data_IF_305950755696
#
_entry.id   IF_305950755696
#
_cell.length_a   1.000
_cell.length_b   1.000
_cell.length_c   1.000
_cell.angle_alpha   90.00
_cell.angle_beta   90.00
_cell.angle_gamma   90.00
#
_symmetry.space_group_name_H-M   'P 1'
#
loop_
_entity.id
_entity.type
_entity.pdbx_description
1 polymer ?
#
# COMPACT_ATOMS: atom_id res chain seq x y z
N UNK A 1 -20.09 -56.48 -50.24
CA UNK A 1 -19.75 -56.33 -48.72
C UNK A 1 -20.40 -57.88 -47.72
N UNK A 2 -18.77 -57.22 -47.03
CA UNK A 2 -19.22 -58.52 -46.00
C UNK A 2 -20.34 -58.17 -44.61
N UNK A 3 -20.83 -58.98 -44.74
CA UNK A 3 -22.43 -58.27 -43.42
C UNK A 3 -21.74 -59.29 -42.44
N UNK A 4 -21.00 -58.23 -40.97
CA UNK A 4 -20.59 -58.97 -39.92
C UNK A 4 -21.59 -58.75 -39.23
N UNK A 5 -22.34 -60.19 -38.92
CA UNK A 5 -23.62 -60.08 -37.85
C UNK A 5 -23.33 -60.08 -36.15
N UNK A 6 -22.09 -59.83 -35.94
CA UNK A 6 -22.06 -59.91 -34.48
C UNK A 6 -21.00 -58.45 -34.27
N UNK A 7 -20.41 -57.66 -35.18
CA UNK A 7 -20.07 -56.58 -35.20
C UNK A 7 -20.23 -55.11 -36.49
N UNK A 8 -20.84 -54.25 -35.83
CA UNK A 8 -21.06 -53.15 -36.51
C UNK A 8 -20.17 -52.12 -36.72
N UNK A 9 -18.98 -52.35 -37.61
CA UNK A 9 -18.38 -51.32 -37.65
C UNK A 9 -18.51 -49.89 -37.71
N UNK A 10 -19.68 -49.83 -39.01
CA UNK A 10 -20.31 -48.38 -38.94
C UNK A 10 -20.62 -48.25 -37.81
N UNK A 11 -21.69 -48.57 -36.63
CA UNK A 11 -22.07 -48.25 -35.22
C UNK A 11 -21.31 -47.87 -34.43
N UNK A 12 -20.31 -48.26 -34.29
CA UNK A 12 -18.91 -48.42 -33.53
C UNK A 12 -18.21 -47.10 -33.77
N UNK A 13 -18.20 -46.87 -35.44
CA UNK A 13 -17.28 -45.96 -35.77
C UNK A 13 -18.38 -44.42 -35.54
N UNK A 14 -19.67 -44.17 -35.61
CA UNK A 14 -20.40 -43.47 -35.37
C UNK A 14 -20.60 -43.40 -33.82
N UNK A 15 -20.55 -44.29 -32.79
CA UNK A 15 -20.40 -43.94 -31.57
C UNK A 15 -19.44 -43.06 -30.78
N UNK A 16 -17.92 -43.52 -31.37
CA UNK A 16 -16.65 -43.12 -31.79
C UNK A 16 -16.71 -41.38 -31.68
N UNK A 17 -17.37 -40.93 -32.84
CA UNK A 17 -17.53 -39.72 -33.55
C UNK A 17 -18.89 -39.20 -32.65
N UNK A 18 -19.66 -39.34 -31.88
CA UNK A 18 -20.81 -39.07 -30.88
C UNK A 18 -20.18 -38.47 -29.70
N UNK A 19 -19.35 -39.19 -29.39
CA UNK A 19 -18.28 -39.21 -28.03
C UNK A 19 -17.29 -38.33 -28.07
N UNK A 20 -16.54 -37.57 -29.45
CA UNK A 20 -15.91 -36.98 -29.62
C UNK A 20 -16.60 -36.02 -29.93
N UNK A 21 -17.49 -35.81 -30.22
CA UNK A 21 -18.09 -34.42 -30.77
C UNK A 21 -19.65 -33.56 -29.08
N UNK A 22 -19.37 -34.45 -28.38
CA UNK A 22 -19.97 -34.46 -27.06
C UNK A 22 -18.82 -34.05 -25.90
N UNK A 23 -17.78 -34.24 -26.52
CA UNK A 23 -16.44 -33.73 -25.56
C UNK A 23 -16.11 -32.63 -26.35
N UNK A 24 -16.48 -31.99 -27.27
CA UNK A 24 -16.13 -30.79 -27.87
C UNK A 24 -16.96 -29.55 -27.24
N UNK A 25 -18.13 -30.35 -27.32
CA UNK A 25 -19.57 -29.42 -27.13
C UNK A 25 -18.97 -29.31 -26.17
N UNK A 26 -18.62 -30.11 -24.73
CA UNK A 26 -18.87 -29.77 -23.18
C UNK A 26 -17.83 -28.69 -23.21
N UNK A 27 -16.65 -28.33 -23.66
CA UNK A 27 -15.34 -27.71 -23.83
C UNK A 27 -15.85 -26.49 -24.20
N UNK A 28 -16.94 -26.49 -25.42
CA UNK A 28 -17.30 -25.52 -25.70
C UNK A 28 -17.99 -23.82 -24.64
N UNK A 29 -19.08 -25.45 -24.00
CA UNK A 29 -19.99 -24.80 -23.55
C UNK A 29 -19.01 -24.49 -21.99
N UNK A 30 -18.36 -24.98 -21.66
CA UNK A 30 -17.34 -24.55 -20.24
C UNK A 30 -16.51 -23.15 -20.59
N UNK A 31 -16.10 -22.73 -21.55
CA UNK A 31 -15.67 -21.98 -22.08
C UNK A 31 -16.43 -20.48 -22.90
N UNK A 32 -18.34 -20.85 -23.39
CA UNK A 32 -18.98 -20.06 -23.49
C UNK A 32 -19.27 -19.34 -22.22
N UNK A 33 -19.54 -20.62 -20.87
CA UNK A 33 -20.11 -19.96 -19.86
C UNK A 33 -19.14 -19.20 -18.57
N UNK A 34 -17.84 -19.51 -18.70
CA UNK A 34 -16.82 -18.90 -18.01
C UNK A 34 -16.23 -17.70 -19.22
N UNK A 35 -16.72 -17.60 -20.27
CA UNK A 35 -15.94 -16.22 -20.77
C UNK A 35 -14.92 -16.34 -21.35
N UNK A 36 -13.72 -17.49 -20.83
CA UNK A 36 -12.20 -16.91 -21.25
C UNK A 36 -12.31 -18.55 -21.70
N UNK A 37 -11.13 -19.08 -22.79
CA UNK A 37 -10.22 -19.72 -23.64
C UNK A 37 -9.54 -20.52 -22.85
N UNK A 38 -9.53 -20.69 -21.86
CA UNK A 38 -8.64 -21.23 -21.12
C UNK A 38 -8.88 -21.45 -19.73
N UNK A 39 -9.95 -22.27 -19.39
CA UNK A 39 -10.16 -22.55 -17.72
C UNK A 39 -9.95 -23.04 -16.80
N UNK A 40 -9.14 -24.64 -17.59
CA UNK A 40 -8.39 -25.24 -16.63
C UNK A 40 -6.46 -25.87 -17.07
N UNK A 41 -5.94 -26.02 -16.02
CA UNK A 41 -4.65 -26.15 -16.51
C UNK A 41 -4.29 -27.49 -17.64
N UNK A 42 -5.43 -27.97 -17.88
CA UNK A 42 -5.61 -29.04 -19.18
C UNK A 42 -5.61 -28.74 -20.62
N UNK A 43 -6.43 -27.32 -20.69
CA UNK A 43 -6.10 -26.41 -22.22
C UNK A 43 -4.66 -25.85 -22.16
N UNK A 44 -4.32 -25.40 -21.27
CA UNK A 44 -3.13 -24.70 -21.62
C UNK A 44 -2.36 -24.49 -20.18
N UNK A 45 -1.43 -25.35 -19.71
CA UNK A 45 -0.85 -25.07 -18.28
C UNK A 45 -0.05 -24.07 -18.33
N UNK A 46 1.23 -23.70 -19.55
CA UNK A 46 1.67 -23.18 -19.53
C UNK A 46 0.86 -20.84 -19.57
N UNK A 47 0.10 -20.95 -20.12
CA UNK A 47 -0.62 -19.95 -20.23
C UNK A 47 -1.37 -19.40 -19.35
N UNK A 48 -1.93 -20.62 -18.26
CA UNK A 48 -2.24 -20.51 -16.84
C UNK A 48 -1.29 -19.99 -16.20
N UNK A 49 -0.22 -20.88 -16.17
CA UNK A 49 1.04 -20.07 -15.27
C UNK A 49 1.45 -18.89 -15.41
N UNK A 50 1.58 -18.46 -16.29
CA UNK A 50 1.86 -17.12 -16.98
C UNK A 50 0.81 -15.69 -16.73
N UNK A 51 -0.80 -16.20 -16.45
CA UNK A 51 -1.76 -15.38 -16.03
C UNK A 51 -1.61 -15.49 -14.64
N UNK A 52 -1.71 -16.35 -14.03
CA UNK A 52 -1.42 -16.11 -12.64
C UNK A 52 -0.62 -15.47 -12.20
N UNK A 53 0.48 -15.49 -13.57
CA UNK A 53 1.70 -14.99 -12.01
C UNK A 53 1.80 -13.54 -12.83
N UNK A 54 0.61 -12.95 -13.98
CA UNK A 54 0.33 -10.98 -14.32
C UNK A 54 -0.69 -10.59 -13.33
N UNK A 55 -1.47 -11.86 -12.92
CA UNK A 55 -2.63 -11.37 -11.74
C UNK A 55 -2.18 -10.46 -10.64
N UNK A 56 -1.22 -11.32 -10.72
CA UNK A 56 -0.45 -10.96 -8.99
C UNK A 56 0.40 -10.18 -9.06
N UNK A 57 0.83 -9.79 -10.63
CA UNK A 57 1.84 -8.29 -10.61
C UNK A 57 0.75 -7.41 -10.31
N UNK A 58 -0.45 -7.41 -11.16
CA UNK A 58 -1.44 -6.37 -11.41
C UNK A 58 -1.97 -6.09 -10.19
N UNK A 59 -2.33 -7.09 -9.29
CA UNK A 59 -2.76 -6.51 -8.09
C UNK A 59 -1.78 -6.17 -6.78
N UNK A 60 -0.63 -6.82 -7.33
CA UNK A 60 0.37 -5.88 -6.00
C UNK A 60 0.55 -4.18 -6.81
N UNK A 61 0.91 -4.39 -8.17
CA UNK A 61 0.94 -2.79 -8.72
C UNK A 61 -0.76 -1.68 -8.23
N UNK A 62 -2.01 -2.61 -8.54
CA UNK A 62 -2.97 -1.75 -7.82
C UNK A 62 -2.80 -1.47 -6.16
N UNK A 63 -2.47 -2.24 -5.24
CA UNK A 63 -1.46 -2.08 -4.18
C UNK A 63 -1.23 -0.90 -3.90
N UNK A 64 0.25 -0.83 -4.81
CA UNK A 64 1.36 -0.11 -4.63
C UNK A 64 1.00 1.34 -4.86
N UNK A 65 -0.29 1.81 -6.33
CA UNK A 65 -0.96 2.96 -6.51
C UNK A 65 -1.70 3.42 -5.27
N UNK A 66 -2.42 2.02 -4.53
CA UNK A 66 -3.30 2.58 -3.24
C UNK A 66 -2.57 3.09 -2.44
N UNK A 67 -1.23 2.66 -2.31
CA UNK A 67 0.01 3.16 -0.91
C UNK A 67 0.01 4.43 -1.35
N UNK A 68 0.78 4.67 -2.68
CA UNK A 68 0.76 5.81 -2.98
C UNK A 68 0.08 7.23 -2.80
N UNK A 69 -0.97 6.88 -3.32
CA UNK A 69 -2.51 7.62 -3.16
C UNK A 69 -2.49 8.05 -1.07
N UNK A 70 -2.56 6.86 -0.70
CA UNK A 70 -2.70 7.27 0.52
C UNK A 70 -1.15 8.38 1.23
N UNK A 71 -0.21 7.88 0.79
CA UNK A 71 0.89 8.85 0.92
C UNK A 71 1.05 10.25 0.47
N UNK A 72 0.49 10.40 -0.26
CA UNK A 72 -0.33 11.58 -0.81
C UNK A 72 -0.71 12.57 0.16
N UNK A 73 -1.95 11.82 0.53
CA UNK A 73 -2.91 12.02 1.45
C UNK A 73 -2.67 12.35 2.50
N UNK A 74 -0.93 11.67 3.36
CA UNK A 74 -0.44 11.78 4.07
C UNK A 74 0.34 13.32 4.04
N UNK A 75 1.12 13.13 3.34
CA UNK A 75 1.62 14.67 2.82
C UNK A 75 1.19 15.79 2.82
N UNK A 76 -0.20 15.76 2.13
CA UNK A 76 -1.00 16.83 2.24
C UNK A 76 -1.80 17.13 3.85
N UNK A 77 -2.11 16.56 4.63
CA UNK A 77 -2.54 16.66 5.66
C UNK A 77 -1.18 17.11 6.76
N UNK A 78 0.20 16.47 6.54
CA UNK A 78 1.45 17.43 7.21
C UNK A 78 1.67 18.51 6.17
N UNK A 79 1.15 19.08 5.51
CA UNK A 79 1.44 20.64 4.71
C UNK A 79 0.53 21.38 5.49
N UNK A 80 -0.79 20.79 5.26
CA UNK A 80 -1.52 22.00 5.51
C UNK A 80 -1.39 22.16 7.34
N UNK A 81 -1.09 21.20 8.32
CA UNK A 81 -0.68 21.41 9.25
C UNK A 81 0.55 22.56 9.61
N UNK A 82 1.50 21.94 8.47
CA UNK A 82 2.84 23.15 8.56
C UNK A 82 2.71 24.43 8.15
N UNK A 83 1.02 24.64 7.21
CA UNK A 83 1.77 26.42 6.80
C UNK A 83 0.72 27.19 7.84
N UNK A 84 -0.25 26.56 8.66
CA UNK A 84 -0.75 26.61 9.92
C UNK A 84 0.36 27.01 11.05
N UNK A 85 1.19 26.32 11.12
CA UNK A 85 2.33 26.52 11.98
C UNK A 85 3.32 27.98 11.60
N UNK A 86 3.58 27.69 10.51
CA UNK A 86 4.16 28.71 9.92
C UNK A 86 3.83 30.44 9.84
N UNK A 87 2.63 30.22 9.69
CA UNK A 87 1.88 31.63 9.72
C UNK A 87 1.81 31.92 11.48
N UNK A 88 1.85 30.87 12.09
CA UNK A 88 1.68 31.76 13.75
C UNK A 88 2.90 31.64 13.85
N UNK A 89 4.20 31.16 13.49
CA UNK A 89 5.45 31.33 13.67
C UNK A 89 6.50 33.02 13.43
N UNK A 90 5.40 33.11 11.89
CA UNK A 90 5.48 34.70 11.76
C UNK A 90 5.18 35.94 12.33
N UNK A 91 4.01 35.42 12.96
CA UNK A 91 3.41 36.16 13.52
C UNK A 91 4.24 36.43 15.39
N UNK A 92 4.59 35.40 16.00
CA UNK A 92 5.60 35.65 16.97
C UNK A 92 6.81 36.31 16.52
N UNK A 93 7.25 36.26 15.39
CA UNK A 93 8.75 36.77 14.85
C UNK A 93 8.14 38.59 14.83
N UNK A 94 6.81 38.74 14.48
CA UNK A 94 6.53 40.31 14.36
C UNK A 94 6.58 40.96 15.43
N UNK A 95 5.77 40.33 16.40
CA UNK A 95 5.39 40.49 17.88
C UNK A 95 6.89 40.69 18.89
N UNK A 96 8.12 39.75 18.41
CA UNK A 96 9.41 39.87 19.20
C UNK A 96 9.81 40.96 17.98
N UNK A 97 9.43 41.24 16.96
CA UNK A 97 10.47 42.55 16.54
C UNK A 97 10.00 43.52 17.30
N UNK A 98 8.44 43.74 17.12
CA UNK A 98 8.01 45.24 18.11
C UNK A 98 8.33 45.58 19.41
N UNK A 99 8.32 43.88 20.25
CA UNK A 99 8.54 44.00 21.37
C UNK A 99 10.40 44.56 21.91
N UNK A 100 11.48 44.67 20.70
CA UNK A 100 12.43 44.71 20.91
C UNK A 100 12.55 45.90 20.49
N UNK A 101 11.31 46.65 20.19
CA UNK A 101 11.58 48.47 20.56
C UNK A 101 11.69 49.45 21.44
N UNK A 102 12.61 50.04 21.74
CA UNK A 102 12.45 50.98 23.15
C UNK A 102 11.94 51.26 23.46
N UNK A 103 10.76 52.11 22.61
CA UNK A 103 9.71 52.66 22.94
C UNK A 103 8.70 52.34 23.63
N UNK A 104 8.41 51.37 23.75
CA UNK A 104 7.60 50.29 24.49
C UNK A 104 7.73 50.41 25.99
N UNK A 105 7.18 50.10 26.68
CA UNK A 105 6.71 50.37 28.15
C UNK A 105 6.87 48.80 28.80
N UNK A 106 6.97 48.55 29.89
CA UNK A 106 7.39 47.32 30.57
C UNK A 106 5.72 46.13 30.40
N UNK A 107 4.75 46.61 30.50
CA UNK A 107 3.63 46.43 30.53
C UNK A 107 2.97 46.14 28.96
N UNK A 108 3.41 46.80 28.11
CA UNK A 108 3.33 46.91 26.42
C UNK A 108 4.26 45.22 26.12
N UNK A 109 5.31 44.48 26.72
CA UNK A 109 6.22 43.82 26.51
C UNK A 109 5.72 42.60 27.13
N UNK A 110 5.26 42.97 28.29
CA UNK A 110 4.28 41.47 29.32
C UNK A 110 3.30 41.27 28.72
N UNK A 111 2.53 42.09 27.79
CA UNK A 111 0.83 41.89 26.72
C UNK A 111 1.66 41.44 25.67
N UNK A 112 2.50 41.94 24.91
CA UNK A 112 3.04 40.98 23.97
C UNK A 112 3.72 39.82 24.26
N UNK A 113 4.20 39.48 24.78
CA UNK A 113 4.74 38.32 25.23
C UNK A 113 3.80 37.30 25.62
N UNK A 114 2.59 37.90 26.11
CA UNK A 114 0.97 36.66 26.82
C UNK A 114 0.57 36.50 25.12
N UNK A 115 0.57 37.21 24.32
CA UNK A 115 0.30 37.19 23.15
C UNK A 115 0.90 35.79 22.42
N UNK A 116 2.57 36.12 22.61
CA UNK A 116 2.96 35.19 21.55
C UNK A 116 3.34 33.73 22.22
N UNK A 117 3.16 33.83 23.59
CA UNK A 117 2.79 32.07 24.52
C UNK A 117 1.33 31.74 24.26
N UNK A 118 0.35 32.42 24.12
CA UNK A 118 -0.85 32.00 23.23
C UNK A 118 -0.85 31.24 22.30
N UNK A 119 0.17 32.27 20.86
CA UNK A 119 0.36 31.60 19.76
C UNK A 119 1.15 30.37 19.73
N UNK A 120 2.51 29.87 20.87
CA UNK A 120 3.20 29.27 21.03
C UNK A 120 2.08 28.10 21.19
N UNK A 121 1.53 28.01 22.40
CA UNK A 121 0.52 27.21 23.21
C UNK A 121 -0.08 26.26 22.12
N UNK A 122 -1.02 27.14 20.77
CA UNK A 122 -1.83 27.08 19.78
C UNK A 122 -1.10 26.12 18.71
N UNK A 123 0.53 26.23 18.47
CA UNK A 123 1.70 25.82 17.52
C UNK A 123 1.39 24.24 18.54
N UNK A 124 1.56 24.39 19.67
CA UNK A 124 1.93 22.97 20.60
C UNK A 124 0.60 22.29 20.26
N UNK A 125 -0.86 22.52 20.19
CA UNK A 125 -2.05 22.02 20.43
C UNK A 125 -2.20 21.32 18.66
N UNK A 126 -1.92 22.17 17.53
CA UNK A 126 -1.82 22.19 16.61
C UNK A 126 -0.80 20.39 16.05
N UNK A 127 0.24 20.28 16.91
CA UNK A 127 1.18 19.40 16.50
C UNK A 127 0.97 17.94 17.19
N UNK A 128 -0.54 18.51 18.15
CA UNK A 128 -0.35 17.15 18.75
C UNK A 128 -1.64 16.68 18.20
N UNK A 129 -2.97 17.44 17.77
CA UNK A 129 -4.20 17.31 17.93
C UNK A 129 -4.21 16.78 16.19
N UNK A 130 -2.57 17.60 15.16
CA UNK A 130 -3.08 16.95 13.75
C UNK A 130 -2.53 14.94 13.58
N UNK A 131 -3.95 14.58 13.08
CA UNK A 131 -3.88 13.16 13.29
C UNK A 131 -4.07 12.80 11.74
N UNK A 132 -3.33 11.76 11.56
CA UNK A 132 -4.00 10.64 10.35
C UNK A 132 -3.91 9.04 10.59
N UNK A 133 -5.03 8.82 10.11
CA UNK A 133 -5.51 7.13 10.39
C UNK A 133 -5.18 7.20 12.14
N UNK A 134 -5.58 8.28 12.99
CA UNK A 134 -5.88 8.02 14.72
C UNK A 134 -4.06 8.27 15.35
N UNK A 135 -3.31 8.15 14.19
CA UNK A 135 -1.60 8.49 14.54
C UNK A 135 -1.07 10.14 14.72
N UNK A 136 -0.68 10.37 15.32
CA UNK A 136 -0.01 11.70 15.17
C UNK A 136 0.98 12.32 14.03
N UNK A 137 1.26 13.06 13.44
CA UNK A 137 1.86 13.00 12.64
C UNK A 137 3.21 13.80 12.57
N UNK A 138 2.37 15.12 13.19
CA UNK A 138 3.77 16.31 13.43
C UNK A 138 4.41 16.37 14.80
N UNK A 139 4.13 15.05 15.71
CA UNK A 139 4.65 15.53 17.23
C UNK A 139 6.38 14.66 16.90
N UNK A 140 6.91 14.30 16.03
CA UNK A 140 8.22 13.66 15.67
C UNK A 140 8.25 12.18 16.31
N UNK A 141 9.41 12.21 16.36
CA UNK A 141 9.52 10.42 16.67
C UNK A 141 9.32 10.21 18.48
N UNK A 142 8.18 10.47 19.02
CA UNK A 142 8.56 9.66 20.46
C UNK A 142 8.02 8.15 20.79
N UNK A 143 8.34 7.57 22.24
CA UNK A 143 8.56 6.49 22.18
C UNK A 143 7.29 5.12 22.26
N UNK A 144 6.05 6.39 21.91
CA UNK A 144 4.52 6.08 22.23
C UNK A 144 3.90 5.73 20.66
N UNK A 145 3.62 4.40 20.86
CA UNK A 145 2.83 3.67 19.81
C UNK A 145 1.94 4.40 19.13
N UNK A 146 1.40 5.52 19.23
CA UNK A 146 0.56 6.90 18.81
C UNK A 146 1.19 7.96 17.69
N UNK A 147 2.42 7.71 17.49
CA UNK A 147 3.11 8.33 16.38
C UNK A 147 3.17 7.36 14.97
N UNK A 148 2.83 8.05 13.67
CA UNK A 148 3.59 7.27 12.42
C UNK A 148 4.64 7.17 12.08
N UNK A 149 5.45 8.17 12.60
CA UNK A 149 7.26 7.67 12.28
C UNK A 149 7.83 7.11 13.36
N UNK A 150 8.21 5.20 13.12
CA UNK A 150 8.51 4.08 13.35
C UNK A 150 10.47 5.16 13.81
N UNK A 151 11.13 4.63 14.86
CA UNK A 151 12.23 4.56 15.49
C UNK A 151 12.51 3.54 14.59
N UNK A 152 13.96 4.38 14.10
CA UNK A 152 14.81 3.86 13.33
C UNK A 152 16.16 2.95 14.44
N UNK A 153 16.04 1.86 13.95
CA UNK A 153 16.22 0.38 14.68
C UNK A 153 17.84 0.19 15.74
N UNK A 154 18.42 1.63 15.31
CA UNK A 154 19.64 2.07 15.96
C UNK A 154 19.80 3.34 16.41
N UNK A 155 19.06 3.66 16.41
CA UNK A 155 18.98 5.45 16.89
C UNK A 155 19.33 5.49 18.24
N UNK A 156 20.47 5.55 18.75
CA UNK A 156 21.47 6.21 20.05
C UNK A 156 21.05 7.59 20.22
N UNK A 157 20.25 8.43 19.62
CA UNK A 157 20.54 9.67 19.03
C UNK A 157 19.02 10.58 19.15
N UNK A 158 19.16 10.84 20.13
CA UNK A 158 17.70 11.75 20.63
C UNK A 158 17.89 12.85 19.68
N UNK A 159 17.17 12.68 18.55
CA UNK A 159 16.91 14.38 17.88
C UNK A 159 17.00 13.56 15.89
N UNK A 160 17.04 12.56 15.41
CA UNK A 160 16.74 12.12 14.43
C UNK A 160 15.39 11.90 13.88
N UNK A 161 15.06 12.26 12.75
CA UNK A 161 13.49 12.34 12.27
C UNK A 161 13.02 10.58 11.82
N UNK A 162 12.24 10.74 12.32
CA UNK A 162 11.86 9.40 12.39
C UNK A 162 11.14 9.02 10.98
N UNK A 163 11.24 7.23 10.50
CA UNK A 163 11.35 7.16 9.42
C UNK A 163 9.70 6.70 9.00
N UNK A 164 9.25 6.82 8.24
CA UNK A 164 7.94 6.54 6.93
C UNK A 164 8.11 5.51 5.80
N UNK A 165 7.76 4.66 6.08
CA UNK A 165 8.04 3.06 5.17
C UNK A 165 6.63 3.17 4.08
N UNK A 166 6.83 3.67 2.53
CA UNK A 166 5.67 3.51 2.56
C UNK A 166 5.93 1.89 1.34
N UNK A 167 4.99 1.42 1.51
CA UNK A 167 5.38 0.00 0.52
C UNK A 167 4.80 0.08 -0.96
N UNK A 168 5.43 0.68 -2.22
CA UNK A 168 4.92 0.78 -3.36
C UNK A 168 5.32 0.11 -4.71
N UNK A 169 6.35 -0.92 -3.97
CA UNK A 169 6.91 -2.02 -4.69
C UNK A 169 6.82 -3.15 -4.72
N UNK A 170 5.75 -3.99 -5.67
CA UNK A 170 5.32 -5.98 -5.22
C UNK A 170 6.87 -6.70 -4.33
N UNK A 171 8.13 -6.59 -4.86
CA UNK A 171 9.03 -7.55 -4.86
C UNK A 171 10.12 -7.18 -3.65
N UNK A 172 10.24 -8.47 -2.81
CA UNK A 172 11.36 -8.52 -1.96
C UNK A 172 11.60 -8.13 -0.49
N UNK A 173 10.87 -6.87 -0.84
CA UNK A 173 11.53 -6.35 0.88
C UNK A 173 10.22 -6.38 1.65
N UNK A 174 8.72 -6.91 0.83
CA UNK A 174 7.36 -7.27 1.68
C UNK A 174 7.26 -8.50 2.39
N UNK A 175 8.41 -9.15 1.73
CA UNK A 175 8.68 -10.83 2.44
C UNK A 175 9.57 -10.56 3.10
N UNK A 176 10.51 -9.86 3.32
CA UNK A 176 11.64 -10.04 4.38
C UNK A 176 10.88 -8.84 5.80
N UNK A 177 9.97 -8.52 5.81
CA UNK A 177 9.63 -8.10 6.83
C UNK A 177 8.29 -8.75 7.39
N UNK A 178 7.61 -9.80 7.20
CA UNK A 178 7.18 -10.84 7.72
C UNK A 178 7.44 -12.00 8.50
N UNK A 179 7.90 -12.11 9.59
CA UNK A 179 9.01 -12.63 10.72
C UNK A 179 8.05 -14.17 10.78
N UNK A 180 7.22 -14.33 10.66
CA UNK A 180 6.31 -16.03 10.91
C UNK A 180 6.15 -16.56 10.10
N UNK A 181 5.90 -16.45 8.83
CA UNK A 181 6.18 -17.78 7.65
C UNK A 181 7.33 -18.41 7.25
N UNK A 182 8.14 -17.82 6.78
CA UNK A 182 8.98 -18.09 5.99
C UNK A 182 10.60 -18.85 6.30
N UNK A 183 10.53 -19.09 7.97
CA UNK A 183 11.67 -20.05 8.54
C UNK A 183 11.90 -21.84 7.91
N UNK A 184 10.37 -21.99 6.79
CA UNK A 184 10.60 -23.32 6.85
C UNK A 184 10.30 -23.17 4.94
N UNK A 185 10.20 -22.61 4.18
CA UNK A 185 10.46 -22.38 3.44
C UNK A 185 11.75 -23.01 2.07
N UNK A 186 11.43 -24.16 1.55
CA UNK A 186 12.42 -24.33 0.44
C UNK A 186 13.21 -23.54 -0.74
N UNK A 187 14.29 -23.17 -0.88
CA UNK A 187 15.25 -22.15 -1.76
C UNK A 187 14.42 -22.05 -2.66
N UNK A 188 13.93 -22.79 -3.77
CA UNK A 188 13.43 -22.79 -5.06
C UNK A 188 12.25 -21.90 -4.72
N UNK A 189 11.18 -22.00 -3.61
CA UNK A 189 10.27 -20.71 -3.57
C UNK A 189 10.47 -19.25 -3.57
N UNK A 190 11.54 -18.90 -3.45
CA UNK A 190 12.51 -18.20 -3.47
C UNK A 190 12.24 -17.11 -4.91
N UNK A 191 12.76 -17.77 -5.78
CA UNK A 191 13.21 -17.20 -7.15
C UNK A 191 11.50 -17.48 -7.86
N UNK A 192 10.52 -17.46 -7.34
CA UNK A 192 8.96 -17.86 -8.05
C UNK A 192 8.33 -16.71 -8.46
N UNK A 193 8.85 -15.68 -7.50
CA UNK A 193 7.71 -14.15 -6.84
C UNK A 193 8.62 -13.26 -7.47
N UNK A 194 9.92 -13.23 -8.17
CA UNK A 194 10.50 -12.13 -8.73
C UNK A 194 11.36 -12.31 -9.90
N UNK A 195 10.78 -12.97 -10.41
CA UNK A 195 11.17 -13.13 -12.36
C UNK A 195 10.44 -13.15 -13.48
#
# INVERSE_FOLDING_TARGET
MAVYVNTNYSALQGQRYLGNVQNQLTTTYQRLSSGMRINSAKDDAAGLQIADRLTSQINGLNQGNRNASDGIALAQTMEAGMDEISGMLQKIRTLAVQAANGTNTAEDKTALSKEATSLANEISRIALQTTYAGKTILRGQKDDESTIFSKAANNTDNGKAGKLTLQVEFCERALRDWPVVLSRRPAYLRNLVCS
#
